data_IF_534263799441
#
_entry.id   IF_534263799441
#
_cell.length_a   1.000
_cell.length_b   1.000
_cell.length_c   1.000
_cell.angle_alpha   90.00
_cell.angle_beta   90.00
_cell.angle_gamma   90.00
#
_symmetry.space_group_name_H-M   'P 1'
#
loop_
_entity.id
_entity.type
_entity.pdbx_description
1 polymer ?
#
# COMPACT_ATOMS: atom_id res chain seq x y z
N UNK A 1 -4.38 21.13 -4.33
CA UNK A 1 -4.95 20.46 -5.34
C UNK A 1 -5.89 18.97 -3.78
N UNK A 2 -7.07 19.52 -2.72
CA UNK A 2 -7.75 18.39 -2.88
C UNK A 2 -8.30 17.42 -3.57
N UNK A 3 -8.11 15.86 -3.47
CA UNK A 3 -8.96 14.76 -4.21
C UNK A 3 -10.03 15.26 -3.09
N UNK A 4 -11.54 14.98 -3.62
CA UNK A 4 -12.45 14.15 -2.76
C UNK A 4 -12.55 12.70 -3.50
N UNK A 5 -12.34 11.93 -1.86
CA UNK A 5 -12.27 10.07 -2.14
C UNK A 5 -14.01 10.11 -2.32
N UNK A 6 -14.48 9.21 -3.02
CA UNK A 6 -15.43 8.90 -3.25
C UNK A 6 -15.74 7.85 -2.87
N UNK A 7 -14.88 6.90 -2.49
CA UNK A 7 -14.75 5.38 -2.00
C UNK A 7 -13.28 4.82 -1.85
N UNK A 8 -13.30 3.96 -0.91
CA UNK A 8 -11.60 3.18 -1.08
C UNK A 8 -12.16 2.14 -0.75
N UNK A 9 -11.63 0.84 -1.44
CA UNK A 9 -11.80 -0.37 -1.20
C UNK A 9 -10.59 -1.38 -1.36
N UNK A 10 -10.12 -2.21 -0.17
CA UNK A 10 -8.82 -2.51 -0.13
C UNK A 10 -9.40 -3.98 -0.54
N UNK A 11 -8.05 -4.13 -1.84
CA UNK A 11 -7.82 -4.97 -2.40
C UNK A 11 -7.16 -6.78 -1.93
N UNK A 12 -6.13 -5.90 -1.23
CA UNK A 12 -5.04 -6.81 -1.04
C UNK A 12 -4.23 -6.86 0.73
N UNK A 13 -4.18 -7.38 1.81
CA UNK A 13 -2.90 -7.23 2.66
C UNK A 13 -2.12 -8.17 3.29
N UNK A 14 -1.01 -8.37 3.42
CA UNK A 14 -0.39 -9.54 4.21
C UNK A 14 0.19 -8.52 5.52
N UNK A 15 0.54 -9.62 6.48
CA UNK A 15 1.22 -8.86 7.59
C UNK A 15 2.86 -9.31 7.46
N UNK A 16 4.05 -9.16 8.09
CA UNK A 16 5.21 -9.31 7.23
C UNK A 16 5.74 -8.97 8.85
N UNK A 17 6.95 -9.61 9.52
CA UNK A 17 8.24 -9.42 10.51
C UNK A 17 9.61 -9.38 9.48
N UNK A 18 9.94 -8.18 10.13
CA UNK A 18 11.16 -7.71 10.05
C UNK A 18 11.98 -7.06 11.66
N UNK A 19 12.93 -8.47 11.04
CA UNK A 19 14.14 -8.11 13.21
C UNK A 19 12.98 -8.56 13.98
N UNK A 20 12.59 -7.81 14.90
CA UNK A 20 11.50 -8.34 15.83
C UNK A 20 9.90 -7.19 15.56
N UNK A 21 9.97 -6.64 14.76
CA UNK A 21 8.64 -5.82 14.24
C UNK A 21 7.97 -6.60 13.93
N UNK A 22 6.14 -6.47 13.99
CA UNK A 22 5.16 -7.34 13.09
C UNK A 22 4.80 -5.56 12.10
N UNK A 23 5.27 -5.84 11.05
CA UNK A 23 4.59 -4.33 9.80
C UNK A 23 3.07 -5.68 9.27
N UNK A 24 2.36 -4.48 8.71
CA UNK A 24 1.08 -4.89 8.21
C UNK A 24 1.40 -4.00 6.92
N UNK A 25 1.14 -4.63 5.44
CA UNK A 25 1.08 -3.91 4.36
C UNK A 25 -0.31 -3.95 3.46
N UNK A 26 -0.87 -2.75 3.25
CA UNK A 26 -2.14 -3.22 2.64
C UNK A 26 -2.32 -2.30 1.25
N UNK A 27 -2.37 -2.85 -0.22
CA UNK A 27 -3.09 -2.12 -1.01
C UNK A 27 -4.59 -1.94 -1.45
N UNK A 28 -4.69 -0.56 -1.76
CA UNK A 28 -6.32 -0.19 -1.83
C UNK A 28 -6.40 0.60 -2.84
N UNK A 29 -7.35 0.27 -3.65
CA UNK A 29 -7.95 1.60 -4.80
C UNK A 29 -9.06 2.11 -4.51
N UNK A 30 -8.69 3.83 -4.40
CA UNK A 30 -9.26 4.84 -4.14
C UNK A 30 -10.09 5.31 -5.28
N UNK A 31 -11.16 5.27 -5.49
CA UNK A 31 -11.86 5.81 -6.28
C UNK A 31 -11.81 7.72 -6.14
N UNK A 32 -11.83 8.67 -6.61
CA UNK A 32 -11.79 10.04 -6.35
C UNK A 32 -11.92 10.82 -7.70
N UNK A 33 -13.01 12.20 -7.20
CA UNK A 33 -13.22 13.08 -7.82
C UNK A 33 -12.21 14.02 -8.57
N UNK A 34 -11.19 13.67 -9.27
CA UNK A 34 -10.77 14.81 -10.14
C UNK A 34 -11.22 16.44 -10.34
N UNK A 35 -10.38 16.90 -10.58
CA UNK A 35 -10.67 18.30 -11.01
C UNK A 35 -11.31 18.47 -12.81
N UNK A 36 -12.52 18.73 -12.55
CA UNK A 36 -13.55 18.87 -13.97
C UNK A 36 -14.60 17.64 -13.73
N UNK A 37 -14.63 17.04 -12.21
CA UNK A 37 -15.89 16.41 -12.01
C UNK A 37 -15.57 14.60 -12.62
N UNK A 38 -14.49 14.49 -12.98
CA UNK A 38 -14.06 13.06 -13.84
C UNK A 38 -13.73 12.42 -12.32
N UNK A 39 -14.34 11.34 -12.13
CA UNK A 39 -13.80 9.47 -10.96
C UNK A 39 -12.71 9.34 -11.73
N UNK A 40 -11.77 9.24 -10.78
CA UNK A 40 -10.55 8.48 -11.61
C UNK A 40 -10.00 7.87 -10.45
N UNK A 41 -9.23 6.76 -10.72
CA UNK A 41 -8.70 5.43 -9.91
C UNK A 41 -7.16 6.13 -9.74
N UNK A 42 -6.81 5.64 -8.25
CA UNK A 42 -5.65 5.79 -7.27
C UNK A 42 -5.86 4.71 -6.55
N UNK A 43 -4.16 4.28 -6.45
CA UNK A 43 -3.92 2.97 -6.12
C UNK A 43 -3.12 3.17 -4.69
N UNK A 44 -3.70 2.98 -3.41
CA UNK A 44 -2.83 3.19 -2.17
C UNK A 44 -2.26 2.05 -1.67
N UNK A 45 -0.74 1.65 -1.55
CA UNK A 45 -0.37 1.08 -0.70
C UNK A 45 0.62 1.71 0.76
N UNK A 46 -0.15 1.06 1.74
CA UNK A 46 0.06 1.43 3.23
C UNK A 46 0.65 0.44 3.86
N UNK A 47 1.89 0.85 4.50
CA UNK A 47 2.25 -0.18 5.51
C UNK A 47 1.99 0.16 7.08
N UNK A 48 1.73 -0.19 8.06
CA UNK A 48 1.46 -0.29 9.30
C UNK A 48 2.10 -0.89 10.50
N UNK A 49 2.69 -0.34 11.69
CA UNK A 49 3.41 -1.32 12.39
C UNK A 49 2.20 -2.14 13.02
N UNK A 50 2.97 -2.74 14.18
CA UNK A 50 1.58 -3.71 14.95
C UNK A 50 0.82 -2.69 15.93
N UNK A 51 0.83 -1.46 16.29
CA UNK A 51 0.43 -0.56 16.74
C UNK A 51 -0.79 -0.14 15.91
N UNK A 52 -0.59 -0.24 14.82
CA UNK A 52 -1.43 0.47 13.88
C UNK A 52 -0.72 1.75 13.18
N UNK A 53 -0.19 2.64 13.63
CA UNK A 53 0.75 3.41 13.38
C UNK A 53 1.28 3.38 11.63
N UNK A 54 1.15 4.80 11.05
CA UNK A 54 1.47 4.47 10.18
C UNK A 54 2.81 4.87 9.36
N UNK A 55 3.66 3.72 8.91
CA UNK A 55 5.04 3.89 8.84
C UNK A 55 5.18 4.47 7.40
N UNK A 56 4.56 3.72 6.36
CA UNK A 56 4.74 4.04 5.02
C UNK A 56 3.25 4.20 4.19
N UNK A 57 3.03 5.37 3.38
CA UNK A 57 1.98 5.42 2.46
C UNK A 57 2.08 5.77 1.34
N UNK A 58 2.19 5.40 -0.07
CA UNK A 58 2.55 5.73 -1.65
C UNK A 58 1.60 5.42 -2.10
N UNK A 59 0.93 6.57 -2.96
CA UNK A 59 -0.24 6.19 -4.03
C UNK A 59 0.06 6.84 -5.58
N UNK A 60 -0.28 5.87 -6.56
CA UNK A 60 0.18 6.03 -7.42
C UNK A 60 -1.64 5.63 -8.53
N UNK A 61 -1.56 6.14 -10.12
CA UNK A 61 -2.62 6.39 -10.47
C UNK A 61 -2.36 4.84 -11.40
N UNK A 62 -1.33 3.80 -11.63
CA UNK A 62 -1.44 2.87 -12.23
C UNK A 62 -1.00 1.97 -11.40
N UNK A 63 -2.02 0.72 -11.39
CA UNK A 63 -1.93 -0.27 -10.83
C UNK A 63 -1.05 -1.43 -10.41
N UNK A 64 -0.15 -1.65 -11.71
CA UNK A 64 1.09 -2.37 -11.83
C UNK A 64 2.01 -1.60 -11.24
N UNK A 65 2.09 -0.45 -11.26
CA UNK A 65 3.51 0.14 -10.18
C UNK A 65 2.94 0.42 -8.65
N UNK A 66 1.72 0.50 -8.26
CA UNK A 66 1.16 0.25 -7.06
C UNK A 66 1.48 -1.33 -6.41
N UNK A 67 1.22 -2.48 -7.43
CA UNK A 67 1.47 -3.61 -7.12
C UNK A 67 2.73 -4.22 -7.04
N UNK A 68 3.32 -3.97 -7.93
CA UNK A 68 5.00 -3.70 -7.66
C UNK A 68 5.92 -3.65 -6.71
N UNK A 69 5.10 -2.23 -6.08
CA UNK A 69 5.59 -1.90 -5.01
C UNK A 69 5.32 -2.69 -3.09
N UNK A 70 3.74 -3.28 -3.18
CA UNK A 70 3.36 -4.01 -2.47
C UNK A 70 3.90 -5.43 -2.50
N UNK A 71 4.00 -6.25 -3.95
CA UNK A 71 5.43 -7.13 -4.37
C UNK A 71 6.14 -6.88 -3.61
N UNK A 72 7.17 -5.83 -3.59
CA UNK A 72 8.31 -6.20 -3.50
C UNK A 72 8.35 -6.00 -2.15
N UNK A 73 7.57 -5.18 -0.88
CA UNK A 73 7.40 -5.41 0.42
C UNK A 73 7.57 -6.81 0.82
N UNK A 74 6.83 -7.76 0.06
CA UNK A 74 7.10 -9.35 0.39
C UNK A 74 7.97 -9.80 0.36
N UNK A 75 8.97 -9.40 -0.64
CA UNK A 75 10.16 -9.54 -0.96
C UNK A 75 11.66 -9.57 -0.17
N UNK A 76 11.18 -8.25 0.36
CA UNK A 76 11.99 -7.85 1.75
C UNK A 76 11.80 -8.44 2.85
N UNK A 77 11.05 -9.73 2.95
CA UNK A 77 10.45 -10.50 4.06
C UNK A 77 11.79 -11.65 3.96
N UNK A 78 11.20 -11.96 2.91
CA UNK A 78 12.25 -13.61 2.77
C UNK A 78 13.76 -12.94 2.37
N UNK A 79 14.44 -12.03 1.99
CA UNK A 79 15.70 -11.79 1.54
C UNK A 79 16.78 -12.35 3.20
N UNK A 80 15.84 -12.05 4.29
CA UNK A 80 17.03 -12.20 5.93
C UNK A 80 17.12 -13.50 6.18
N UNK A 81 16.99 -14.67 5.03
CA UNK A 81 17.36 -15.85 5.00
C UNK A 81 18.18 -16.45 3.53
N UNK A 82 19.15 -15.75 3.82
CA UNK A 82 20.43 -16.61 3.38
C UNK A 82 21.95 -16.03 3.86
N UNK A 83 22.28 -17.58 4.26
CA UNK A 83 23.68 -17.70 5.16
C UNK A 83 24.55 -16.94 5.77
N UNK A 84 24.66 -17.45 7.01
CA UNK A 84 25.52 -18.44 7.38
C UNK A 84 27.20 -18.32 7.21
#
# INVERSE_FOLDING_TARGET
>A
MSLCVIGEQKISSFSFKVDEDIFSATISSILAEGDGGKEEYHYSVIVTDRSGNLVMKEIHQDFQVAYDVFDRLSILVGSKISHS
#
